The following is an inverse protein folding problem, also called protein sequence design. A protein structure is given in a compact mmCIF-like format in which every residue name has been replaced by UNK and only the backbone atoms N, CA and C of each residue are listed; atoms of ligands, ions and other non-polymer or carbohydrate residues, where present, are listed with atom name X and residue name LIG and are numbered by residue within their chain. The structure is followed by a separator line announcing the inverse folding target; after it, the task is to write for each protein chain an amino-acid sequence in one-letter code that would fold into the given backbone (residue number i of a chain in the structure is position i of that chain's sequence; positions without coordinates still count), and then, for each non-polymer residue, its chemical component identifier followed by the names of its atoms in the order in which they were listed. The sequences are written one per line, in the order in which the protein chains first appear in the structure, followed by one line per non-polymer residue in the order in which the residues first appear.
data_IF_226306230982
#
_entry.id   IF_226306230982
#
_cell.length_a   1.000
_cell.length_b   1.000
_cell.length_c   1.000
_cell.angle_alpha   90.00
_cell.angle_beta   90.00
_cell.angle_gamma   90.00
#
_symmetry.space_group_name_H-M   'P 1'
#
loop_
_entity.id
_entity.type
_entity.pdbx_description
1 polymer ?
#
# COMPACT_ATOMS: atom_id res chain seq x y z
N UNK A 1 2.62 10.27 4.84
CA UNK A 1 2.53 9.72 3.85
C UNK A 1 2.00 10.93 2.47
N UNK A 2 0.46 11.10 3.12
CA UNK A 2 -0.24 11.53 2.20
C UNK A 2 -0.04 12.58 2.16
N UNK A 3 1.34 13.89 2.88
CA UNK A 3 1.52 15.21 2.02
C UNK A 3 2.01 15.06 0.76
N UNK A 4 2.75 13.85 0.21
CA UNK A 4 3.33 13.55 -0.42
C UNK A 4 2.94 12.99 -2.05
N UNK A 5 1.79 11.91 -1.55
CA UNK A 5 0.64 11.75 -2.52
C UNK A 5 -0.31 12.78 -2.84
N UNK A 6 -0.34 13.59 -2.29
CA UNK A 6 -1.42 15.05 -2.92
C UNK A 6 -0.21 15.27 -3.71
N UNK A 7 1.10 15.89 -3.59
CA UNK A 7 1.71 16.30 -4.28
C UNK A 7 2.31 15.78 -5.49
N UNK A 8 2.68 14.54 -5.48
CA UNK A 8 2.68 13.62 -6.55
C UNK A 8 1.58 13.67 -7.74
N UNK A 9 0.26 14.11 -6.91
CA UNK A 9 -0.96 13.59 -7.52
C UNK A 9 -1.41 12.67 -7.66
N UNK A 10 -1.41 11.80 -6.74
CA UNK A 10 -1.75 10.30 -6.33
C UNK A 10 -3.34 10.50 -6.76
N UNK A 11 -3.92 9.02 -7.56
CA UNK A 11 -5.30 8.98 -7.23
C UNK A 11 -6.10 9.52 -6.24
N UNK A 12 -7.50 10.15 -5.96
CA UNK A 12 -7.99 10.54 -4.85
C UNK A 12 -8.56 9.50 -3.82
N UNK A 13 -8.87 7.88 -4.39
CA UNK A 13 -9.09 7.08 -3.31
C UNK A 13 -8.03 6.43 -3.04
N UNK A 14 -6.42 6.70 -3.25
CA UNK A 14 -5.24 6.19 -2.76
C UNK A 14 -5.05 7.54 -1.20
N UNK A 15 -5.20 8.49 -1.32
CA UNK A 15 -5.21 9.56 -0.49
C UNK A 15 -6.09 9.45 0.64
N UNK A 16 -7.48 9.24 0.27
CA UNK A 16 -8.56 8.70 0.90
C UNK A 16 -8.23 7.22 1.86
N UNK A 17 -7.23 6.35 1.16
CA UNK A 17 -7.34 5.27 2.24
C UNK A 17 -6.77 5.80 3.19
N UNK A 18 -5.08 6.75 2.50
CA UNK A 18 -4.49 6.84 3.95
C UNK A 18 -4.96 8.06 4.87
N UNK A 19 -5.83 8.50 4.75
CA UNK A 19 -6.22 9.33 5.41
C UNK A 19 -7.29 8.42 6.79
N UNK A 20 -8.18 7.54 6.18
CA UNK A 20 -8.47 6.47 7.01
C UNK A 20 -7.81 5.64 8.00
N UNK A 21 -6.54 5.20 7.31
CA UNK A 21 -5.07 4.49 8.39
C UNK A 21 -4.81 5.60 9.26
N UNK A 22 -4.60 7.12 8.99
CA UNK A 22 -4.07 7.50 10.20
C UNK A 22 -5.18 8.06 11.46
N UNK A 23 -6.18 7.71 11.16
CA UNK A 23 -7.10 7.69 12.43
C UNK A 23 -7.38 6.42 13.12
N UNK A 24 -6.70 5.42 12.76
CA UNK A 24 -6.79 3.96 13.05
C UNK A 24 -6.30 3.65 15.28
N UNK A 25 -5.25 4.49 14.95
CA UNK A 25 -4.06 4.64 16.33
C UNK A 25 -3.35 3.42 16.02
N UNK A 26 -3.23 2.21 15.44
CA UNK A 26 -3.16 1.26 15.10
C UNK A 26 -1.44 0.93 14.70
N UNK A 27 -0.48 0.37 14.87
CA UNK A 27 0.46 0.61 14.59
C UNK A 27 0.43 -0.74 13.16
N UNK A 28 0.29 -0.20 12.24
CA UNK A 28 0.74 -1.46 10.86
C UNK A 28 1.71 -2.23 11.36
N UNK A 29 2.10 -3.55 10.91
CA UNK A 29 3.76 -4.21 11.05
C UNK A 29 3.94 -4.24 9.61
N UNK A 30 2.81 -4.12 8.45
CA UNK A 30 3.26 -4.35 7.40
C UNK A 30 1.95 -4.08 6.36
N UNK A 31 1.91 -4.21 4.96
CA UNK A 31 1.06 -4.22 4.08
C UNK A 31 -0.04 -5.42 4.30
N UNK A 32 0.20 -6.31 4.56
CA UNK A 32 -0.45 -6.98 4.85
C UNK A 32 -1.78 -7.00 5.80
N UNK A 33 -1.03 -6.44 6.84
CA UNK A 33 -2.54 -6.10 7.85
C UNK A 33 -3.73 -5.18 7.49
N UNK A 34 -3.22 -4.38 6.44
CA UNK A 34 -4.24 -3.06 5.87
C UNK A 34 -4.72 -3.91 4.74
N UNK A 35 -4.36 -4.84 3.83
CA UNK A 35 -4.90 -5.17 2.81
C UNK A 35 -5.26 -7.29 2.66
N UNK A 36 -5.92 -7.38 3.59
CA UNK A 36 -5.71 -9.24 3.51
C UNK A 36 -5.74 -9.68 2.31
N UNK A 37 -5.51 -9.52 1.23
CA UNK A 37 -5.71 -9.97 -0.01
C UNK A 37 -4.16 -9.46 -1.23
N UNK A 38 -3.67 -8.87 -0.02
CA UNK A 38 -2.14 -8.20 -0.77
C UNK A 38 -1.18 -9.36 -1.18
N UNK A 39 -1.15 -9.74 -2.72
CA UNK A 39 0.00 -10.65 -3.49
C UNK A 39 0.90 -10.91 -2.83
N UNK A 40 1.29 -11.92 -2.42
CA UNK A 40 2.33 -12.96 -1.71
C UNK A 40 3.71 -12.49 -2.88
N UNK A 41 5.12 -12.85 -3.08
CA UNK A 41 6.01 -12.88 -3.71
C UNK A 41 5.54 -14.12 -4.43
N UNK A 42 4.69 -15.11 -4.27
CA UNK A 42 4.51 -16.61 -4.87
C UNK A 42 3.06 -15.69 -6.40
N UNK A 43 2.83 -14.78 -6.01
CA UNK A 43 1.58 -13.78 -6.87
C UNK A 43 2.40 -13.76 -7.89
N UNK A 44 3.91 -13.19 -8.03
CA UNK A 44 4.07 -12.43 -9.15
C UNK A 44 5.09 -13.62 -9.88
N UNK A 45 4.79 -13.61 -10.94
CA UNK A 45 5.48 -13.94 -12.25
C UNK A 45 6.45 -13.50 -12.53
N UNK A 46 7.23 -13.06 -12.39
CA UNK A 46 8.91 -12.64 -12.31
C UNK A 46 9.27 -13.73 -12.54
N UNK A 47 9.89 -14.22 -13.74
CA UNK A 47 11.00 -14.63 -14.39
C UNK A 47 12.36 -14.64 -13.47
N UNK A 48 12.45 -15.22 -12.14
CA UNK A 48 14.11 -14.82 -11.79
C UNK A 48 14.88 -15.52 -12.28
N UNK A 49 14.72 -15.76 -13.67
CA UNK A 49 15.88 -16.32 -14.24
C UNK A 49 16.24 -15.39 -15.67
N UNK A 50 15.50 -14.42 -15.61
CA UNK A 50 15.78 -12.72 -16.75
C UNK A 50 16.84 -12.06 -16.19
N UNK A 51 18.20 -12.38 -15.14
CA UNK A 51 18.95 -11.64 -14.63
C UNK A 51 20.46 -11.96 -14.87
#
# INVERSE_FOLDING_TARGET
LIDYSIRSGAPIEVVENLQELEDEGEIYEGIEDIWPDYPSQDDFFFNEDEY
#
